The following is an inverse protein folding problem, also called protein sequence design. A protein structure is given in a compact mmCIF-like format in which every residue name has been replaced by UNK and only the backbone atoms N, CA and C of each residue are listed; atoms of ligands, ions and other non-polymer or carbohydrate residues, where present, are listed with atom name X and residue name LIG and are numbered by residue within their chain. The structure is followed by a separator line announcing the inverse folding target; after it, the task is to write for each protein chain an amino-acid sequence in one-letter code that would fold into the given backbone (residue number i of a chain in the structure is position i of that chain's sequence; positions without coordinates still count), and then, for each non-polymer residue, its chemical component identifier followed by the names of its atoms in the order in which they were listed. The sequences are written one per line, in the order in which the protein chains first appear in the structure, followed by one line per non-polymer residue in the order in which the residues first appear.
data_IF_577286324967
#
_entry.id   IF_577286324967
#
_cell.length_a   1.000
_cell.length_b   1.000
_cell.length_c   1.000
_cell.angle_alpha   90.00
_cell.angle_beta   90.00
_cell.angle_gamma   90.00
#
_symmetry.space_group_name_H-M   'P 1'
#
loop_
_entity.id
_entity.type
_entity.pdbx_description
1 polymer ?
#
# COMPACT_ATOMS: atom_id res chain seq x y z
N UNK A 1 24.30 19.51 12.48
CA UNK A 1 22.54 18.36 13.29
C UNK A 1 22.50 17.52 12.76
N UNK A 2 22.07 16.69 13.83
CA UNK A 2 21.94 14.97 13.63
C UNK A 2 20.64 14.75 12.77
N UNK A 3 21.10 14.18 11.45
CA UNK A 3 20.07 14.19 10.90
C UNK A 3 18.51 13.60 11.42
N UNK A 4 17.52 14.14 11.26
CA UNK A 4 16.46 13.24 11.93
C UNK A 4 16.03 12.03 11.38
N UNK A 5 15.66 10.76 11.95
CA UNK A 5 15.67 9.31 11.46
C UNK A 5 14.20 9.91 10.25
N UNK A 6 13.52 10.83 9.82
CA UNK A 6 12.34 11.11 9.12
C UNK A 6 12.32 11.97 8.47
N UNK A 7 13.38 12.57 8.26
CA UNK A 7 13.51 13.39 7.23
C UNK A 7 14.33 12.83 6.28
N UNK A 8 13.48 13.51 4.68
CA UNK A 8 13.85 12.78 3.09
C UNK A 8 14.20 14.21 2.65
N UNK A 9 13.72 13.90 1.00
CA UNK A 9 13.87 15.00 0.17
C UNK A 9 12.37 15.80 0.63
N UNK A 10 11.22 15.68 0.92
CA UNK A 10 10.18 16.28 1.11
C UNK A 10 9.84 16.89 2.51
N UNK A 11 10.58 15.86 3.96
CA UNK A 11 10.64 16.68 4.97
C UNK A 11 11.77 17.08 5.24
N UNK A 12 12.14 18.44 5.75
CA UNK A 12 13.08 19.11 6.12
C UNK A 12 12.81 20.06 7.83
N UNK A 13 13.68 19.90 8.22
CA UNK A 13 14.13 21.05 9.20
C UNK A 13 14.75 22.14 8.82
N UNK A 14 14.25 23.90 9.13
CA UNK A 14 14.76 24.64 8.53
C UNK A 14 14.66 25.34 9.53
N UNK A 15 15.49 26.53 10.43
CA UNK A 15 15.54 27.45 11.36
C UNK A 15 14.27 27.53 12.04
N UNK A 16 14.25 26.27 12.35
CA UNK A 16 13.21 25.62 13.83
C UNK A 16 12.11 25.55 13.15
N UNK A 17 11.81 25.57 12.05
CA UNK A 17 10.20 24.88 10.71
C UNK A 17 10.43 24.05 10.55
N UNK A 18 9.50 23.41 10.26
CA UNK A 18 9.22 22.22 9.28
C UNK A 18 8.77 22.93 7.78
N UNK A 19 9.26 22.47 6.60
CA UNK A 19 9.41 22.39 5.66
C UNK A 19 8.90 21.43 4.68
N UNK A 20 8.17 21.62 3.87
CA UNK A 20 7.00 20.15 3.16
C UNK A 20 7.80 20.65 1.68
N UNK A 21 9.03 20.28 1.42
CA UNK A 21 9.89 20.46 -0.03
C UNK A 21 10.81 22.15 0.12
N UNK A 22 9.98 23.14 -0.07
CA UNK A 22 10.54 24.24 -0.30
C UNK A 22 9.91 25.22 0.36
N UNK A 23 8.34 24.76 0.80
CA UNK A 23 7.76 25.62 1.46
C UNK A 23 7.31 25.31 2.97
N UNK A 24 6.93 26.25 4.01
CA UNK A 24 6.95 26.29 5.19
C UNK A 24 5.33 25.41 5.60
N UNK A 25 5.77 24.40 6.46
CA UNK A 25 4.08 23.54 6.84
C UNK A 25 2.88 24.43 7.05
N UNK A 26 3.50 25.75 8.17
CA UNK A 26 2.91 26.67 8.69
C UNK A 26 2.20 27.73 7.46
N UNK A 27 2.83 27.47 6.85
CA UNK A 27 1.87 28.66 5.67
C UNK A 27 1.33 28.24 4.76
N UNK A 28 1.39 26.67 4.22
CA UNK A 28 0.55 25.65 3.61
C UNK A 28 -0.78 25.80 4.44
N UNK A 29 -0.61 25.69 5.82
CA UNK A 29 -2.03 24.97 6.90
C UNK A 29 -2.79 26.65 7.10
N UNK A 30 -1.89 27.96 6.88
CA UNK A 30 -2.73 29.40 6.61
C UNK A 30 -3.36 29.54 5.03
N UNK A 31 -2.48 28.80 4.15
CA UNK A 31 -3.16 29.11 2.95
C UNK A 31 -4.32 28.38 2.91
N UNK A 32 -4.13 26.83 2.87
CA UNK A 32 -5.34 26.11 2.49
C UNK A 32 -6.24 25.71 3.35
N UNK A 33 -5.86 25.96 5.03
CA UNK A 33 -6.52 25.70 5.96
C UNK A 33 -6.34 24.55 6.58
N UNK A 34 -6.95 24.25 7.77
CA UNK A 34 -6.77 22.76 7.79
C UNK A 34 -7.81 21.99 9.19
N UNK A 35 -8.04 20.42 8.96
CA UNK A 35 -6.86 19.56 8.22
C UNK A 35 -6.71 19.74 7.30
N UNK A 36 -5.61 19.06 6.64
CA UNK A 36 -4.76 19.34 5.13
C UNK A 36 -3.62 18.14 5.09
N UNK A 37 -3.93 17.17 3.58
CA UNK A 37 -3.22 16.73 3.11
C UNK A 37 -2.66 16.98 2.32
N UNK A 38 -1.09 17.05 2.47
CA UNK A 38 0.39 17.53 1.50
C UNK A 38 0.80 16.62 0.96
N UNK A 39 0.64 16.15 -0.04
CA UNK A 39 1.74 14.98 -0.64
C UNK A 39 3.02 15.66 -1.53
N UNK A 40 4.20 14.91 -1.98
CA UNK A 40 4.93 15.39 -2.75
C UNK A 40 5.14 14.36 -3.87
N UNK A 41 5.17 14.64 -4.93
CA UNK A 41 5.65 14.01 -6.45
C UNK A 41 7.57 13.76 -6.32
N UNK A 42 7.90 14.71 -6.12
CA UNK A 42 9.45 14.36 -5.53
C UNK A 42 9.87 13.49 -4.69
N UNK A 43 8.81 13.38 -3.51
CA UNK A 43 9.34 11.97 -2.88
C UNK A 43 8.71 10.79 -2.96
N UNK A 44 7.66 10.25 -3.79
CA UNK A 44 7.10 9.45 -4.99
C UNK A 44 8.18 8.71 -5.52
N UNK A 45 8.65 9.91 -6.49
CA UNK A 45 9.75 9.49 -7.42
C UNK A 45 10.87 9.00 -6.90
N UNK A 46 11.33 9.38 -5.78
CA UNK A 46 12.88 8.74 -5.15
C UNK A 46 12.42 7.55 -4.71
N UNK A 47 11.25 7.29 -4.17
CA UNK A 47 10.60 6.27 -3.33
C UNK A 47 10.46 5.06 -4.69
N UNK A 48 10.12 5.62 -6.46
CA UNK A 48 10.48 4.43 -7.39
C UNK A 48 11.29 3.92 -7.61
N UNK A 49 12.22 4.95 -8.37
CA UNK A 49 14.01 5.05 -8.10
C UNK A 49 14.70 4.41 -7.18
N UNK A 50 14.40 3.83 -5.80
CA UNK A 50 14.79 3.65 -4.91
C UNK A 50 14.38 1.66 -5.43
N UNK A 51 13.59 1.30 -5.90
CA UNK A 51 12.69 -0.24 -6.45
C UNK A 51 13.67 -0.29 -7.70
N UNK A 52 13.79 0.75 -8.51
CA UNK A 52 14.10 0.58 -10.06
C UNK A 52 15.70 0.14 -9.99
N UNK A 53 16.25 0.60 -8.97
CA UNK A 53 18.08 0.22 -8.91
C UNK A 53 17.94 -0.91 -8.24
N UNK A 54 16.84 -1.48 -6.99
CA UNK A 54 17.20 -2.67 -6.19
C UNK A 54 17.01 -3.66 -7.10
N UNK A 55 16.36 -3.33 -8.48
CA UNK A 55 16.10 -4.49 -9.30
C UNK A 55 16.84 -4.29 -10.49
N UNK A 56 17.72 -3.69 -10.51
CA UNK A 56 18.64 -3.43 -11.95
C UNK A 56 19.69 -3.48 -12.33
N UNK A 57 19.38 -5.37 -13.00
CA UNK A 57 20.66 -6.19 -13.17
C UNK A 57 20.56 -6.24 -14.92
N UNK A 58 21.38 -6.50 -15.61
CA UNK A 58 21.64 -6.32 -16.98
C UNK A 58 20.94 -7.65 -17.21
N UNK A 59 21.39 -8.83 -16.99
CA UNK A 59 20.48 -10.03 -17.20
C UNK A 59 19.14 -10.55 -16.04
N UNK A 60 18.03 -10.41 -16.21
CA UNK A 60 17.28 -10.47 -15.78
C UNK A 60 15.82 -10.18 -16.24
N UNK A 61 14.84 -10.91 -15.35
CA UNK A 61 13.21 -10.46 -15.81
C UNK A 61 13.13 -9.01 -15.55
N UNK A 62 12.60 -8.44 -16.76
CA UNK A 62 12.04 -7.11 -16.39
C UNK A 62 11.08 -6.28 -15.39
N UNK A 63 11.29 -5.55 -13.82
CA UNK A 63 10.87 -5.20 -13.17
C UNK A 63 9.58 -4.35 -13.83
N UNK A 64 8.43 -4.68 -13.53
CA UNK A 64 7.24 -4.04 -13.65
C UNK A 64 6.78 -3.52 -12.33
N UNK A 65 6.68 -2.26 -11.44
CA UNK A 65 5.95 -1.58 -10.92
C UNK A 65 4.48 -1.54 -10.78
N UNK A 66 3.42 -2.26 -10.16
CA UNK A 66 2.15 -1.58 -10.52
C UNK A 66 1.38 -1.28 -9.36
N UNK A 67 1.75 -0.13 -9.07
CA UNK A 67 0.90 0.25 -8.12
C UNK A 67 -0.06 0.17 -7.79
N UNK A 68 -0.23 -0.31 -6.15
CA UNK A 68 -1.65 -0.40 -5.26
C UNK A 68 -2.24 0.96 -5.43
N UNK A 69 -3.21 0.80 -6.37
CA UNK A 69 -4.20 2.07 -6.21
C UNK A 69 -4.74 2.35 -4.77
N UNK A 70 -5.44 1.39 -3.98
CA UNK A 70 -6.07 1.58 -2.92
C UNK A 70 -5.67 2.37 -1.66
N UNK A 71 -3.70 2.78 -2.04
CA UNK A 71 -3.23 3.35 -0.89
C UNK A 71 -2.97 4.86 -1.02
N UNK A 72 -3.53 5.21 -2.43
CA UNK A 72 -3.59 6.67 -2.17
C UNK A 72 -4.48 6.61 -3.63
N UNK A 73 -5.55 7.57 -4.04
CA UNK A 73 -5.99 7.19 -5.19
C UNK A 73 -6.18 8.57 -6.24
N UNK A 74 -5.69 9.44 -4.97
CA UNK A 74 -5.23 11.26 -5.41
C UNK A 74 -4.82 10.79 -7.67
N UNK A 75 -5.83 11.71 -8.18
CA UNK A 75 -5.59 12.09 -9.63
C UNK A 75 -4.53 12.61 -9.96
N UNK A 76 -3.59 13.31 -9.66
CA UNK A 76 -2.61 13.85 -9.77
C UNK A 76 -1.12 13.11 -9.65
N UNK A 77 -1.56 12.22 -8.40
CA UNK A 77 -0.66 10.94 -8.19
C UNK A 77 -0.59 9.82 -9.11
N UNK A 78 -1.70 9.57 -9.75
CA UNK A 78 -1.87 8.46 -10.48
C UNK A 78 -1.37 9.26 -12.13
N UNK A 79 -2.06 10.27 -12.38
CA UNK A 79 -1.16 10.78 -13.75
C UNK A 79 0.24 11.12 -13.27
N UNK A 80 0.67 10.94 -12.22
CA UNK A 80 2.21 10.94 -12.39
C UNK A 80 2.93 9.61 -12.40
N UNK A 81 2.26 8.82 -11.38
CA UNK A 81 2.97 7.39 -11.77
C UNK A 81 2.63 6.81 -13.50
N UNK A 82 1.52 7.28 -13.74
CA UNK A 82 1.27 7.36 -15.08
C UNK A 82 2.28 7.40 -16.19
N UNK A 83 2.74 8.94 -15.92
CA UNK A 83 3.99 9.71 -16.72
C UNK A 83 5.41 8.60 -16.35
N UNK A 84 5.47 8.41 -15.21
CA UNK A 84 6.21 6.88 -14.60
C UNK A 84 6.62 6.14 -15.16
N UNK A 85 6.13 5.26 -16.19
CA UNK A 85 5.40 4.02 -16.63
C UNK A 85 5.14 3.21 -15.87
N UNK A 86 4.49 3.55 -14.76
CA UNK A 86 4.33 2.57 -14.13
C UNK A 86 2.72 1.63 -14.04
N UNK A 87 2.17 0.63 -13.79
CA UNK A 87 1.21 -0.54 -14.22
C UNK A 87 0.64 0.13 -12.64
N UNK A 88 -0.81 -0.42 -12.63
CA UNK A 88 -1.75 -0.69 -11.35
C UNK A 88 -2.28 -2.23 -10.86
N UNK A 89 -2.33 -1.52 -9.70
CA UNK A 89 -2.90 -2.95 -9.36
C UNK A 89 -4.08 -2.14 -8.43
N UNK A 90 -5.54 -2.76 -9.32
CA UNK A 90 -6.55 -2.74 -9.11
C UNK A 90 -7.44 -3.60 -8.06
N UNK A 91 -8.50 -2.91 -7.32
CA UNK A 91 -8.65 -4.12 -6.52
C UNK A 91 -10.84 -3.70 -6.61
N UNK A 92 -10.91 -2.88 -7.05
CA UNK A 92 -12.28 -3.24 -7.67
C UNK A 92 -12.78 -2.45 -9.28
N UNK A 93 -13.67 -2.04 -9.68
CA UNK A 93 -14.26 -1.45 -10.75
C UNK A 93 -13.70 -0.12 -10.83
N UNK A 94 -14.39 0.67 -9.70
CA UNK A 94 -14.25 2.04 -9.33
C UNK A 94 -12.51 2.11 -9.53
N UNK A 95 -11.75 1.75 -8.81
CA UNK A 95 -10.50 1.54 -9.12
C UNK A 95 -9.67 1.40 -10.60
N UNK A 96 -10.60 0.60 -11.22
CA UNK A 96 -10.16 0.21 -12.85
C UNK A 96 -10.60 1.83 -13.51
N UNK A 97 -11.86 1.86 -13.26
CA UNK A 97 -12.49 3.22 -13.49
C UNK A 97 -11.15 4.60 -13.19
N UNK A 98 -10.79 4.53 -12.64
CA UNK A 98 -9.79 5.74 -11.81
C UNK A 98 -8.53 6.04 -12.65
N UNK A 99 -7.89 4.54 -13.09
CA UNK A 99 -7.03 4.17 -13.50
C UNK A 99 -7.21 4.89 -15.26
N UNK A 100 -8.05 4.28 -15.42
CA UNK A 100 -8.24 4.37 -17.08
C UNK A 100 -8.78 6.13 -16.98
N UNK A 101 -8.94 6.91 -16.00
CA UNK A 101 -9.31 7.91 -16.26
C UNK A 101 -8.07 8.88 -16.02
N UNK A 102 -7.02 8.46 -15.29
CA UNK A 102 -5.86 9.00 -14.96
C UNK A 102 -4.51 8.81 -16.46
N UNK A 103 -5.03 8.04 -17.42
CA UNK A 103 -4.66 7.55 -18.57
C UNK A 103 -3.63 5.84 -18.52
N UNK A 104 -3.71 5.60 -17.35
CA UNK A 104 -3.49 4.03 -17.71
C UNK A 104 -3.94 3.08 -19.05
N UNK A 105 -3.47 2.33 -19.55
CA UNK A 105 -3.97 1.85 -20.41
C UNK A 105 -4.66 0.26 -20.06
N UNK A 106 -5.58 -0.09 -20.80
CA UNK A 106 -5.98 -1.21 -19.96
C UNK A 106 -4.88 -2.58 -19.51
N UNK A 107 -3.60 -2.65 -20.92
CA UNK A 107 -2.88 -3.77 -20.59
C UNK A 107 -1.66 -3.44 -19.74
N UNK A 108 -1.82 -2.36 -18.94
CA UNK A 108 -1.40 -1.96 -17.69
C UNK A 108 -1.93 -1.79 -16.57
N UNK A 109 -3.22 -2.62 -16.22
CA UNK A 109 -3.66 -2.85 -15.25
C UNK A 109 -4.17 -4.58 -15.22
N UNK A 110 -3.52 -4.56 -13.57
CA UNK A 110 -3.86 -5.71 -13.23
C UNK A 110 -5.01 -6.04 -12.09
N UNK A 111 -5.83 -6.25 -12.24
CA UNK A 111 -7.30 -6.63 -11.53
C UNK A 111 -7.34 -7.91 -10.34
N UNK A 112 -6.90 -7.37 -9.08
CA UNK A 112 -7.01 -8.56 -7.83
C UNK A 112 -8.17 -8.53 -6.86
N UNK A 113 -9.34 -8.61 -7.44
CA UNK A 113 -10.55 -8.58 -6.71
C UNK A 113 -10.36 -9.73 -5.58
N UNK A 114 -10.99 -9.59 -4.74
CA UNK A 114 -11.37 -10.91 -3.67
C UNK A 114 -13.29 -10.87 -3.68
N UNK A 115 -14.12 -11.57 -3.59
CA UNK A 115 -15.57 -11.40 -3.21
C UNK A 115 -16.24 -10.67 -4.03
N UNK A 116 -15.90 -10.87 -5.30
CA UNK A 116 -16.14 -9.82 -6.33
C UNK A 116 -17.95 -10.42 -6.56
N UNK A 117 -18.49 -9.77 -7.09
CA UNK A 117 -20.11 -9.50 -7.69
C UNK A 117 -19.86 -10.00 -9.50
N UNK A 118 -20.82 -10.74 -10.08
CA UNK A 118 -20.97 -11.06 -11.31
C UNK A 118 -20.99 -9.64 -12.07
N UNK A 119 -21.51 -8.12 -11.17
CA UNK A 119 -21.35 -7.12 -11.89
C UNK A 119 -19.87 -6.76 -11.95
N UNK A 120 -19.27 -7.05 -10.78
CA UNK A 120 -17.66 -6.38 -10.79
C UNK A 120 -16.93 -7.21 -11.77
N UNK A 121 -17.02 -8.55 -11.90
CA UNK A 121 -16.54 -9.08 -12.94
C UNK A 121 -16.72 -8.71 -14.24
N UNK A 122 -17.78 -8.52 -15.10
CA UNK A 122 -19.08 -7.99 -16.22
C UNK A 122 -18.37 -6.77 -16.49
N UNK A 123 -18.20 -6.09 -15.55
CA UNK A 123 -17.60 -4.32 -15.60
C UNK A 123 -15.65 -4.33 -15.62
N UNK A 124 -15.35 -5.41 -15.44
CA UNK A 124 -13.76 -5.69 -15.61
C UNK A 124 -13.69 -6.47 -17.47
N UNK A 125 -14.40 -7.31 -17.43
CA UNK A 125 -14.23 -8.03 -18.59
C UNK A 125 -14.48 -7.45 -19.89
N UNK A 126 -14.96 -6.25 -19.19
CA UNK A 126 -15.51 -5.31 -20.92
C UNK A 126 -14.06 -4.67 -21.54
N UNK A 127 -12.81 -4.78 -20.86
CA UNK A 127 -11.25 -4.37 -21.26
C UNK A 127 -10.70 -6.18 -21.25
N UNK A 128 -10.25 -6.77 -22.33
CA UNK A 128 -10.08 -7.89 -22.37
C UNK A 128 -8.17 -8.00 -21.86
N UNK A 129 -7.66 -6.71 -21.94
CA UNK A 129 -6.38 -7.00 -21.92
C UNK A 129 -6.34 -6.73 -20.40
N UNK A 130 -6.93 -6.20 -19.66
CA UNK A 130 -6.61 -6.24 -18.01
C UNK A 130 -6.47 -7.71 -17.55
N UNK A 131 -5.12 -7.91 -16.73
CA UNK A 131 -5.10 -9.04 -16.45
C UNK A 131 -5.99 -9.12 -15.04
N UNK A 132 -6.31 -10.37 -15.13
CA UNK A 132 -7.31 -10.46 -13.92
C UNK A 132 -6.67 -11.67 -12.90
N UNK A 133 -6.33 -11.81 -12.11
CA UNK A 133 -5.74 -12.47 -11.22
C UNK A 133 -7.02 -13.31 -10.40
N UNK A 134 -7.20 -14.56 -10.20
CA UNK A 134 -7.94 -15.44 -9.86
C UNK A 134 -7.83 -15.49 -8.31
N UNK A 135 -8.66 -15.75 -7.17
CA UNK A 135 -8.25 -15.59 -6.03
C UNK A 135 -9.13 -17.10 -5.50
N UNK A 136 -9.97 -17.39 -6.31
CA UNK A 136 -10.77 -18.71 -5.95
C UNK A 136 -11.39 -19.35 -6.94
N UNK A 137 -10.87 -20.81 -7.14
CA UNK A 137 -12.18 -21.33 -8.17
C UNK A 137 -13.44 -21.08 -8.68
N UNK A 138 -14.35 -20.37 -7.60
CA UNK A 138 -15.76 -20.07 -7.61
C UNK A 138 -15.87 -18.20 -8.60
N UNK A 139 -14.65 -17.69 -8.42
CA UNK A 139 -14.61 -17.00 -9.25
C UNK A 139 -14.33 -16.72 -10.52
N UNK A 140 -13.35 -17.93 -11.11
CA UNK A 140 -12.84 -18.56 -12.19
C UNK A 140 -14.45 -19.16 -12.73
N UNK A 141 -15.30 -19.45 -11.88
CA UNK A 141 -16.58 -19.74 -12.47
C UNK A 141 -17.40 -19.38 -12.85
N UNK A 142 -17.51 -18.06 -11.90
CA UNK A 142 -18.65 -16.66 -12.33
C UNK A 142 -18.03 -15.89 -13.81
N UNK A 143 -16.31 -16.20 -13.60
CA UNK A 143 -15.58 -15.74 -15.27
C UNK A 143 -16.08 -16.28 -15.88
N UNK A 144 -16.18 -17.38 -16.09
CA UNK A 144 -16.73 -18.58 -17.32
C UNK A 144 -18.36 -17.92 -17.83
N UNK A 145 -19.42 -18.48 -16.89
CA UNK A 145 -20.31 -17.60 -17.08
C UNK A 145 -20.16 -16.59 -17.64
N UNK A 146 -20.11 -15.47 -17.25
CA UNK A 146 -19.98 -14.58 -17.48
C UNK A 146 -19.46 -14.05 -19.44
N UNK A 147 -18.02 -14.70 -19.60
CA UNK A 147 -17.16 -14.55 -20.73
C UNK A 147 -18.21 -15.47 -20.90
N UNK A 148 -18.68 -16.61 -21.58
CA UNK A 148 -20.10 -16.95 -22.38
C UNK A 148 -20.78 -16.67 -22.70
N UNK A 149 -21.64 -15.40 -21.96
CA UNK A 149 -23.03 -15.07 -21.86
C UNK A 149 -22.54 -13.27 -23.08
N UNK A 150 -21.37 -13.24 -22.58
CA UNK A 150 -21.47 -11.20 -22.69
C UNK A 150 -20.25 -11.30 -23.71
N UNK A 151 -19.14 -11.93 -23.93
CA UNK A 151 -17.99 -11.82 -23.99
C UNK A 151 -17.21 -13.44 -25.33
N UNK A 152 -18.41 -13.89 -25.79
CA UNK A 152 -17.62 -15.36 -26.20
C UNK A 152 -16.41 -15.44 -26.92
N UNK A 153 -16.46 -14.27 -27.85
CA UNK A 153 -15.02 -14.31 -28.51
C UNK A 153 -13.76 -14.04 -27.91
N UNK A 154 -14.23 -13.36 -26.44
CA UNK A 154 -12.62 -12.90 -26.42
C UNK A 154 -11.69 -13.94 -26.11
N UNK A 155 -10.73 -13.44 -25.61
CA UNK A 155 -9.78 -14.06 -24.78
C UNK A 155 -8.95 -12.98 -23.70
N UNK A 156 -8.97 -13.94 -22.78
CA UNK A 156 -8.17 -13.11 -21.38
C UNK A 156 -6.84 -13.92 -20.84
N UNK A 157 -6.21 -13.27 -20.62
CA UNK A 157 -5.28 -13.30 -20.16
C UNK A 157 -5.11 -13.31 -18.46
N UNK A 158 -4.62 -14.32 -17.48
CA UNK A 158 -5.43 -14.41 -16.04
C UNK A 158 -3.76 -15.00 -15.47
N UNK A 159 -3.93 -14.36 -14.11
CA UNK A 159 -3.04 -14.92 -13.36
C UNK A 159 -3.83 -15.79 -12.00
N UNK A 160 -3.11 -16.78 -11.15
CA UNK A 160 -3.40 -17.24 -10.34
C UNK A 160 -2.99 -16.57 -8.64
N UNK A 161 -3.88 -16.06 -7.98
CA UNK A 161 -3.25 -15.54 -6.18
C UNK A 161 -3.46 -16.32 -5.86
N UNK A 162 -2.39 -17.31 -5.53
CA UNK A 162 -2.28 -18.02 -4.57
C UNK A 162 -1.97 -18.08 -3.08
N UNK A 163 -2.20 -18.79 -2.19
CA UNK A 163 -1.50 -18.53 -0.81
C UNK A 163 -0.51 -19.62 -0.34
N UNK A 164 0.50 -19.18 -0.39
CA UNK A 164 1.52 -19.68 0.45
C UNK A 164 1.93 -20.53 1.14
N UNK A 165 0.74 -20.52 2.35
CA UNK A 165 0.58 -21.27 3.48
C UNK A 165 1.45 -20.38 4.57
N UNK A 166 2.07 -19.44 4.27
CA UNK A 166 3.12 -18.19 5.03
C UNK A 166 2.40 -16.70 4.79
N UNK A 167 2.37 -16.24 5.67
CA UNK A 167 2.52 -14.23 5.54
C UNK A 167 2.54 -13.39 6.34
N UNK A 168 3.25 -12.13 6.28
CA UNK A 168 3.44 -11.44 7.31
C UNK A 168 2.96 -9.75 7.31
N UNK A 169 2.19 -9.38 8.18
CA UNK A 169 1.96 -8.03 8.37
C UNK A 169 2.26 -6.97 9.43
N UNK A 170 2.74 -5.87 9.30
CA UNK A 170 2.59 -5.55 10.87
C UNK A 170 1.65 -5.45 11.86
N UNK A 171 0.21 -5.89 11.33
CA UNK A 171 -0.58 -6.13 12.76
C UNK A 171 -1.24 -7.51 11.51
N UNK A 172 -2.17 -8.44 12.74
CA UNK A 172 -2.38 -9.41 12.37
C UNK A 172 -3.45 -9.23 11.28
N UNK A 173 -4.32 -8.45 11.36
CA UNK A 173 -5.53 -7.92 10.21
C UNK A 173 -4.92 -7.58 8.97
N UNK A 174 -3.46 -7.01 8.98
CA UNK A 174 -2.85 -6.99 7.78
C UNK A 174 -2.02 -7.70 6.92
N UNK A 175 -2.32 -8.95 7.44
CA UNK A 175 -1.64 -10.51 7.12
C UNK A 175 -2.58 -10.68 6.10
N UNK A 176 -2.44 -11.02 4.89
CA UNK A 176 -2.68 -11.17 3.61
C UNK A 176 -3.24 -12.41 3.31
N UNK A 177 -2.14 -14.09 3.54
CA UNK A 177 -1.56 -14.93 3.25
C UNK A 177 -1.07 -16.01 4.63
N UNK A 178 -1.26 -17.13 4.51
CA UNK A 178 -0.97 -18.25 5.75
C UNK A 178 -2.16 -18.92 6.09
N UNK A 179 -2.10 -19.64 6.80
CA UNK A 179 -3.39 -20.54 7.29
C UNK A 179 -4.39 -19.81 8.01
N UNK A 180 -3.51 -19.06 8.91
CA UNK A 180 -4.15 -18.49 9.83
C UNK A 180 -3.15 -17.00 9.92
N UNK A 181 -4.10 -16.29 10.74
CA UNK A 181 -3.14 -14.96 11.04
C UNK A 181 -2.99 -14.95 12.47
N UNK A 182 -1.80 -14.11 12.85
CA UNK A 182 -1.24 -14.35 13.93
C UNK A 182 -1.95 -14.25 14.90
N UNK A 183 -3.20 -13.83 14.90
CA UNK A 183 -4.21 -13.55 16.13
C UNK A 183 -5.44 -14.65 15.94
N UNK A 184 -5.01 -15.69 14.81
CA UNK A 184 -5.57 -17.30 14.87
C UNK A 184 -6.86 -17.37 13.89
N UNK A 185 -7.17 -15.98 13.40
CA UNK A 185 -8.21 -16.04 12.17
C UNK A 185 -7.84 -16.29 10.32
N UNK A 186 -8.91 -16.93 10.01
CA UNK A 186 -8.83 -17.73 8.17
C UNK A 186 -8.46 -16.41 8.16
N UNK A 187 -7.44 -16.94 6.86
CA UNK A 187 -7.33 -15.72 5.55
C UNK A 187 -7.83 -15.92 4.63
N UNK A 188 -8.92 -15.04 4.10
CA UNK A 188 -10.09 -15.07 3.11
C UNK A 188 -9.50 -14.55 1.91
N UNK A 189 -8.23 -15.01 1.46
CA UNK A 189 -7.57 -14.58 0.17
C UNK A 189 -6.24 -16.05 -0.41
N UNK A 190 -6.75 -15.90 -1.94
CA UNK A 190 -6.13 -16.55 -2.78
C UNK A 190 -6.31 -18.26 -2.36
N UNK A 191 -6.29 -18.87 -3.59
CA UNK A 191 -6.07 -20.28 -3.97
C UNK A 191 -5.01 -20.92 -2.91
N UNK A 192 -5.82 -21.96 -1.70
CA UNK A 192 -4.55 -22.73 -1.18
C UNK A 192 -3.83 -23.07 -2.02
N UNK A 193 -2.59 -23.95 -1.34
CA UNK A 193 -1.18 -24.54 -2.61
C UNK A 193 -1.69 -25.74 -3.49
N UNK A 194 -2.75 -26.81 -2.71
CA UNK A 194 -3.34 -27.88 -3.02
C UNK A 194 -4.60 -27.54 -4.09
N UNK A 195 -4.77 -26.31 -4.52
CA UNK A 195 -5.77 -26.32 -5.57
C UNK A 195 -5.05 -25.42 -6.78
N UNK A 196 -3.56 -24.68 -6.51
CA UNK A 196 -3.11 -24.03 -7.43
C UNK A 196 -3.20 -25.12 -8.78
N UNK A 197 -2.93 -25.89 -9.22
CA UNK A 197 -2.70 -26.61 -10.15
C UNK A 197 -3.93 -27.05 -11.33
N UNK A 198 -5.17 -27.17 -9.93
CA UNK A 198 -6.30 -27.46 -10.45
C UNK A 198 -6.62 -26.13 -11.08
N UNK A 199 -6.67 -25.15 -10.31
CA UNK A 199 -7.52 -23.74 -11.00
C UNK A 199 -6.77 -23.19 -12.26
N UNK A 200 -5.25 -23.31 -12.78
CA UNK A 200 -4.63 -23.42 -13.66
C UNK A 200 -5.04 -24.13 -15.21
N UNK A 201 -5.29 -25.27 -14.65
CA UNK A 201 -5.97 -26.67 -15.56
C UNK A 201 -7.33 -26.21 -15.70
N UNK A 202 -8.51 -25.53 -14.99
CA UNK A 202 -9.88 -25.62 -15.15
C UNK A 202 -9.82 -24.31 -15.75
N UNK A 203 -8.76 -22.89 -15.38
CA UNK A 203 -8.63 -21.63 -16.33
C UNK A 203 -8.29 -22.51 -17.86
N UNK A 204 -7.25 -23.21 -18.21
CA UNK A 204 -6.58 -23.56 -19.49
C UNK A 204 -8.21 -24.33 -20.44
N UNK A 205 -8.35 -25.22 -19.55
CA UNK A 205 -10.16 -25.35 -20.28
C UNK A 205 -11.56 -24.35 -20.27
N UNK A 206 -11.31 -23.70 -19.41
CA UNK A 206 -12.41 -22.62 -20.04
C UNK A 206 -12.10 -21.78 -20.90
N UNK A 207 -10.76 -21.76 -21.41
CA UNK A 207 -10.18 -20.77 -22.63
C UNK A 207 -9.87 -19.51 -21.81
N UNK A 208 -9.31 -19.51 -20.77
CA UNK A 208 -8.24 -18.46 -20.53
C UNK A 208 -7.07 -18.89 -20.86
N UNK A 209 -6.16 -18.05 -20.71
CA UNK A 209 -4.36 -17.73 -20.96
C UNK A 209 -4.04 -17.66 -19.28
N UNK A 210 -3.71 -18.71 -18.70
CA UNK A 210 -3.08 -18.35 -17.55
C UNK A 210 -1.55 -17.98 -17.76
N UNK A 211 -1.27 -16.79 -17.59
CA UNK A 211 -0.03 -16.59 -17.77
C UNK A 211 1.26 -15.81 -16.54
N UNK A 212 0.55 -16.10 -15.07
CA UNK A 212 1.14 -15.70 -14.02
C UNK A 212 0.98 -16.03 -12.98
N UNK A 213 1.50 -16.25 -12.01
CA UNK A 213 1.37 -16.72 -10.64
C UNK A 213 1.59 -15.69 -9.50
N UNK A 214 0.67 -15.10 -8.86
CA UNK A 214 0.70 -13.88 -8.11
C UNK A 214 0.64 -14.42 -6.61
N UNK A 215 1.23 -13.45 -5.50
CA UNK A 215 0.72 -13.29 -4.16
C UNK A 215 1.00 -12.04 -3.60
N UNK A 216 0.34 -12.30 -2.68
CA UNK A 216 0.48 -11.24 -1.66
C UNK A 216 0.12 -11.18 0.25
N UNK A 217 1.02 -11.14 0.50
CA UNK A 217 1.84 -11.88 2.12
C UNK A 217 1.26 -10.72 3.01
N UNK A 218 1.07 -9.99 2.86
CA UNK A 218 0.82 -8.56 3.55
C UNK A 218 1.53 -7.50 3.59
N UNK A 219 1.14 -6.54 4.87
CA UNK A 219 1.50 -5.26 4.78
C UNK A 219 2.30 -4.35 5.62
N UNK A 220 3.46 -3.71 5.60
CA UNK A 220 4.13 -2.82 6.27
C UNK A 220 5.51 -4.01 6.68
N UNK A 221 6.12 -4.34 6.32
CA UNK A 221 7.19 -5.66 6.38
C UNK A 221 8.38 -4.52 6.69
N UNK A 222 9.23 -5.06 7.79
CA UNK A 222 10.39 -4.51 8.51
C UNK A 222 11.08 -5.69 8.47
N UNK A 223 12.88 -5.18 8.27
CA UNK A 223 13.98 -6.42 8.50
C UNK A 223 13.34 -7.70 9.52
N UNK A 224 13.30 -7.18 10.29
CA UNK A 224 12.38 -8.78 11.31
C UNK A 224 11.43 -9.92 10.41
N UNK A 225 10.83 -9.47 9.17
CA UNK A 225 9.88 -10.10 8.30
C UNK A 225 10.46 -10.82 7.19
N UNK A 226 12.20 -10.84 7.22
CA UNK A 226 12.98 -11.25 6.01
C UNK A 226 12.78 -13.30 6.23
N UNK A 227 12.89 -13.57 7.10
CA UNK A 227 13.02 -15.06 7.12
C UNK A 227 11.48 -15.72 6.69
N UNK A 228 10.43 -14.84 6.75
CA UNK A 228 9.35 -15.28 6.22
C UNK A 228 9.02 -15.18 4.85
N UNK A 229 8.99 -13.89 4.23
CA UNK A 229 9.24 -13.06 2.70
C UNK A 229 10.26 -13.97 1.87
N UNK A 230 11.48 -14.29 2.90
CA UNK A 230 12.27 -15.07 2.05
C UNK A 230 11.81 -16.71 1.50
N UNK A 231 11.17 -17.07 2.63
CA UNK A 231 10.43 -18.88 2.23
C UNK A 231 9.58 -18.33 1.65
N UNK A 232 8.50 -17.30 1.31
CA UNK A 232 7.39 -17.26 0.68
C UNK A 232 8.12 -16.98 -1.25
N UNK A 233 8.95 -16.33 -0.93
CA UNK A 233 9.34 -15.91 -2.39
C UNK A 233 10.06 -17.67 -2.72
N UNK A 234 10.62 -18.14 -2.38
CA UNK A 234 11.42 -19.40 -2.66
C UNK A 234 10.20 -20.58 -3.02
N UNK A 235 8.77 -20.50 -2.16
CA UNK A 235 7.68 -21.37 -2.53
C UNK A 235 7.07 -20.99 -3.95
N UNK A 236 7.50 -19.38 -3.98
CA UNK A 236 6.61 -19.36 -5.15
C UNK A 236 7.50 -19.91 -6.55
N UNK A 237 8.64 -19.40 -6.58
CA UNK A 237 9.81 -19.63 -7.59
C UNK A 237 9.74 -21.55 -7.98
N UNK A 238 9.53 -22.36 -6.29
CA UNK A 238 9.48 -23.91 -6.76
C UNK A 238 8.04 -24.26 -7.77
N UNK A 239 7.07 -23.66 -7.02
CA UNK A 239 5.54 -23.36 -7.63
C UNK A 239 5.56 -23.21 -9.10
N UNK A 240 5.79 -21.83 -9.65
CA UNK A 240 6.53 -21.19 -10.58
C UNK A 240 7.04 -22.69 -11.99
N UNK A 241 8.54 -23.64 -11.33
CA UNK A 241 8.87 -24.21 -11.58
C UNK A 241 7.84 -25.88 -12.28
N UNK A 242 6.94 -25.95 -10.95
CA UNK A 242 5.89 -27.00 -11.13
C UNK A 242 5.54 -26.89 -12.28
N UNK A 243 4.71 -25.60 -12.65
CA UNK A 243 3.78 -25.09 -13.69
C UNK A 243 4.52 -25.13 -14.74
N UNK A 244 5.54 -24.82 -14.75
CA UNK A 244 5.95 -24.89 -16.00
C UNK A 244 6.37 -26.24 -16.55
N UNK A 245 7.08 -26.92 -15.35
CA UNK A 245 6.98 -28.67 -16.12
C UNK A 245 5.68 -29.54 -16.85
N UNK A 246 4.56 -28.78 -15.94
CA UNK A 246 3.07 -29.05 -16.38
C UNK A 246 3.23 -28.41 -18.24
N UNK A 247 3.47 -27.66 -18.31
CA UNK A 247 3.27 -27.21 -19.70
C UNK A 247 2.56 -25.65 -19.27
N UNK A 248 2.34 -25.31 -18.63
CA UNK A 248 2.06 -23.60 -18.33
C UNK A 248 2.80 -22.55 -18.72
N UNK A 249 2.67 -21.58 -19.81
CA UNK A 249 3.74 -20.62 -20.12
C UNK A 249 3.65 -19.44 -19.24
N UNK A 250 4.40 -19.27 -18.34
CA UNK A 250 3.97 -18.18 -17.63
C UNK A 250 4.76 -16.91 -17.90
N UNK A 251 4.22 -15.86 -18.04
CA UNK A 251 4.97 -14.67 -18.57
C UNK A 251 5.57 -14.05 -17.33
N UNK A 252 5.27 -14.24 -16.15
CA UNK A 252 5.80 -13.46 -14.58
C UNK A 252 5.16 -13.93 -13.80
N UNK A 253 6.38 -13.81 -12.77
CA UNK A 253 5.98 -13.55 -11.04
C UNK A 253 5.48 -12.23 -10.37
N UNK A 254 4.66 -12.17 -9.91
CA UNK A 254 4.15 -11.14 -9.09
C UNK A 254 3.66 -11.91 -7.36
N UNK A 255 5.05 -10.63 -7.01
CA UNK A 255 5.19 -10.88 -5.28
C UNK A 255 4.72 -10.28 -4.34
N UNK A 256 3.57 -9.43 -5.57
CA UNK A 256 2.94 -8.48 -5.04
C UNK A 256 3.26 -7.32 -3.66
N UNK A 257 2.12 -6.25 -3.13
CA UNK A 257 3.51 -5.36 -2.13
C UNK A 257 3.80 -5.91 -0.99
N UNK A 258 3.52 -4.88 0.10
CA UNK A 258 4.11 -5.51 1.46
C UNK A 258 5.13 -4.41 1.97
N UNK A 259 5.67 -3.90 1.01
CA UNK A 259 6.71 -2.74 1.64
C UNK A 259 6.48 -1.67 1.92
N UNK A 260 7.14 -0.90 2.90
CA UNK A 260 7.04 -0.22 3.95
C UNK A 260 8.13 0.68 4.03
N UNK A 261 7.88 2.29 4.23
CA UNK A 261 9.09 2.99 4.84
C UNK A 261 9.01 2.94 6.26
N UNK A 262 10.00 3.40 6.79
CA UNK A 262 10.27 3.14 8.55
C UNK A 262 9.08 4.01 9.35
N UNK A 263 8.18 3.71 10.17
CA UNK A 263 7.34 4.63 10.56
C UNK A 263 7.92 4.86 12.30
N UNK A 264 8.74 4.16 12.75
CA UNK A 264 9.54 4.57 13.68
C UNK A 264 10.64 4.39 14.21
N UNK A 265 11.36 5.24 14.96
CA UNK A 265 12.92 5.58 14.92
C UNK A 265 14.05 3.71 15.25
N UNK A 266 13.42 3.13 15.82
CA UNK A 266 14.14 2.30 16.24
C UNK A 266 13.81 0.82 15.63
N UNK A 267 12.70 1.22 13.92
CA UNK A 267 12.03 0.25 13.51
C UNK A 267 13.40 -0.36 12.37
N UNK A 268 13.89 -1.28 12.12
CA UNK A 268 14.45 -2.13 10.84
C UNK A 268 13.94 -1.85 9.94
N UNK A 269 14.33 -1.73 8.72
CA UNK A 269 14.53 -1.33 7.27
C UNK A 269 14.26 -2.81 6.81
N UNK A 270 13.07 -2.76 6.02
CA UNK A 270 13.29 -4.26 5.02
C UNK A 270 14.77 -4.28 4.20
N UNK A 271 15.67 -5.25 4.21
CA UNK A 271 16.44 -5.20 3.48
C UNK A 271 16.24 -5.60 2.20
N UNK A 272 15.59 -4.62 0.97
CA UNK A 272 15.05 -4.24 -0.28
C UNK A 272 16.37 -5.05 -0.94
N UNK A 273 17.47 -4.55 -1.17
CA UNK A 273 18.70 -5.16 -2.02
C UNK A 273 18.65 -7.06 -1.64
N UNK A 274 18.66 -7.13 -0.84
CA UNK A 274 18.82 -8.63 -0.27
C UNK A 274 17.14 -9.71 -0.91
N UNK A 275 16.31 -8.83 -1.13
CA UNK A 275 15.17 -9.37 -1.48
C UNK A 275 15.21 -9.09 -3.22
N UNK A 276 15.57 -8.52 -3.29
CA UNK A 276 15.50 -8.00 -5.22
C UNK A 276 16.42 -9.03 -5.60
N UNK A 277 17.87 -9.10 -4.96
CA UNK A 277 18.82 -10.09 -5.45
C UNK A 277 18.35 -11.77 -5.07
N UNK A 278 17.74 -12.28 -3.93
CA UNK A 278 16.99 -13.64 -3.79
C UNK A 278 16.29 -13.74 -4.99
N UNK A 279 15.58 -12.85 -5.27
CA UNK A 279 14.49 -13.61 -6.61
C UNK A 279 15.08 -13.75 -7.58
N UNK A 280 15.84 -12.69 -8.29
CA UNK A 280 16.71 -12.63 -9.01
C UNK A 280 17.76 -13.75 -9.23
N UNK A 281 18.73 -14.28 -7.97
CA UNK A 281 19.51 -15.13 -8.18
C UNK A 281 18.14 -16.46 -8.38
N UNK A 282 17.60 -16.46 -7.77
CA UNK A 282 16.39 -17.86 -7.60
C UNK A 282 15.73 -18.06 -9.07
N UNK A 283 15.46 -17.06 -9.56
CA UNK A 283 15.06 -17.23 -10.74
C UNK A 283 16.43 -18.04 -11.82
N UNK A 284 17.36 -17.32 -11.84
CA UNK A 284 18.28 -17.74 -12.13
C UNK A 284 18.60 -19.48 -12.19
N UNK A 285 18.53 -19.32 -10.47
CA UNK A 285 19.26 -20.93 -10.51
C UNK A 285 18.24 -22.17 -10.74
N UNK A 286 16.64 -21.70 -10.59
CA UNK A 286 15.85 -22.53 -11.64
C UNK A 286 15.95 -22.44 -13.08
N UNK A 287 16.39 -22.07 -13.42
CA UNK A 287 16.61 -21.37 -15.08
C UNK A 287 15.29 -21.00 -15.64
N UNK A 288 14.14 -20.68 -14.43
CA UNK A 288 12.85 -20.35 -14.91
C UNK A 288 12.98 -18.84 -16.58
N UNK A 289 12.43 -19.07 -17.40
CA UNK A 289 11.90 -18.19 -18.68
C UNK A 289 11.29 -17.49 -18.49
N UNK A 290 11.45 -16.74 -17.43
CA UNK A 290 10.47 -15.28 -16.74
C UNK A 290 10.74 -14.08 -17.70
N UNK A 291 9.51 -13.67 -18.40
CA UNK A 291 9.92 -12.34 -18.90
C UNK A 291 9.72 -10.82 -17.85
N UNK A 292 9.08 -11.22 -16.94
CA UNK A 292 9.14 -9.98 -16.13
C UNK A 292 8.83 -10.57 -14.95
N UNK A 293 9.25 -9.52 -13.67
CA UNK A 293 8.46 -9.68 -12.29
C UNK A 293 7.79 -8.32 -11.83
N UNK A 294 6.43 -9.22 -10.93
CA UNK A 294 5.70 -7.83 -10.69
C UNK A 294 6.12 -7.31 -9.35
N UNK A 295 5.76 -5.97 -8.75
CA UNK A 295 5.63 -5.85 -7.37
C UNK A 295 4.82 -5.06 -7.42
N UNK A 296 3.65 -5.08 -6.37
CA UNK A 296 2.58 -4.07 -6.32
C UNK A 296 3.08 -3.09 -4.98
N UNK A 297 3.79 -1.90 -4.98
CA UNK A 297 3.52 -1.15 -3.93
C UNK A 297 2.95 -0.27 -3.88
N UNK A 298 1.97 0.22 -3.16
CA UNK A 298 1.53 1.31 -2.56
C UNK A 298 1.93 1.98 -1.22
N UNK A 299 2.22 0.92 -0.38
CA UNK A 299 2.34 1.90 1.04
C UNK A 299 4.16 2.59 0.98
N UNK A 300 4.59 1.85 -0.19
CA UNK A 300 6.19 1.94 -0.23
C UNK A 300 6.50 3.47 -1.18
N UNK A 301 5.63 3.56 -1.96
CA UNK A 301 5.85 4.86 -2.94
C UNK A 301 4.91 6.26 -2.44
N UNK A 302 4.00 5.52 -1.76
CA UNK A 302 3.27 7.05 -0.87
C UNK A 302 3.40 7.29 0.19
N UNK A 303 3.55 6.62 1.02
CA UNK A 303 3.24 7.07 3.09
C UNK A 303 4.30 7.85 3.18
N UNK A 304 5.38 7.90 3.20
CA UNK A 304 6.74 8.90 3.56
C UNK A 304 6.89 9.93 2.58
N UNK A 305 6.03 9.94 1.62
CA UNK A 305 5.41 11.24 0.59
C UNK A 305 4.23 11.98 0.77
N UNK A 306 3.65 11.98 1.86
CA UNK A 306 2.22 12.42 1.80
C UNK A 306 2.42 13.07 4.33
N UNK A 307 2.19 13.74 4.31
CA UNK A 307 2.05 14.48 5.33
C UNK A 307 0.24 14.64 5.97
N UNK A 308 -0.46 14.66 7.02
CA UNK A 308 -1.67 15.37 7.72
C UNK A 308 -1.12 16.69 8.46
N UNK A 309 -1.50 17.81 8.23
CA UNK A 309 -1.51 19.05 8.73
C UNK A 309 -2.73 19.52 9.48
N UNK A 310 -2.71 19.54 10.89
CA UNK A 310 -3.81 19.66 12.07
C UNK A 310 -3.57 20.92 12.91
N UNK A 311 -5.04 21.77 13.32
CA UNK A 311 -4.39 22.71 14.54
C UNK A 311 -4.66 22.24 15.75
N UNK A 312 -4.01 22.50 16.56
CA UNK A 312 -4.07 22.28 17.86
C UNK A 312 -5.35 23.61 18.71
N UNK A 313 -6.38 22.91 18.79
CA UNK A 313 -7.65 23.76 18.99
C UNK A 313 -7.53 24.10 20.46
N UNK A 314 -6.89 23.23 21.28
CA UNK A 314 -6.29 23.34 22.97
C UNK A 314 -6.06 22.69 23.61
N UNK A 315 -5.62 22.54 24.69
CA UNK A 315 -5.01 21.70 25.35
C UNK A 315 -5.75 21.37 26.77
N UNK A 316 -6.32 20.39 27.09
CA UNK A 316 -6.82 20.08 28.27
C UNK A 316 -6.13 19.18 29.03
N UNK A 317 -6.14 19.53 30.48
CA UNK A 317 -5.88 18.37 31.39
C UNK A 317 -6.67 18.05 32.73
N UNK A 318 -6.85 16.72 32.32
CA UNK A 318 -7.62 15.74 33.25
C UNK A 318 -6.74 14.91 33.33
N UNK A 319 -7.26 14.43 35.28
CA UNK A 319 -6.83 13.20 35.76
C UNK A 319 -5.44 13.51 35.67
N UNK A 320 -4.24 14.15 35.69
CA UNK A 320 -2.99 14.03 35.41
C UNK A 320 -2.19 13.97 34.26
N UNK A 321 -3.77 13.42 33.08
CA UNK A 321 -3.35 13.70 31.85
C UNK A 321 -3.25 14.83 31.12
N UNK A 322 -2.37 15.22 30.30
CA UNK A 322 -2.10 16.12 28.76
C UNK A 322 -3.14 15.95 27.66
N UNK A 323 -4.28 16.23 26.84
CA UNK A 323 -4.87 16.16 26.03
C UNK A 323 -4.58 17.22 25.19
N UNK A 324 -3.93 16.89 24.13
CA UNK A 324 -3.78 17.92 22.93
C UNK A 324 -4.54 17.33 21.96
N UNK A 325 -6.05 18.29 21.99
CA UNK A 325 -7.14 18.05 21.19
C UNK A 325 -6.81 19.23 19.99
N UNK A 326 -7.00 18.43 18.81
CA UNK A 326 -7.30 19.09 17.62
C UNK A 326 -8.24 18.75 16.59
N UNK A 327 -8.06 19.44 15.67
CA UNK A 327 -9.16 20.16 14.51
C UNK A 327 -9.33 18.91 13.52
N UNK A 328 -8.97 17.34 13.81
CA UNK A 328 -9.19 17.12 12.91
C UNK A 328 -9.77 15.36 13.94
N UNK A 329 -10.15 14.00 13.13
CA UNK A 329 -10.61 13.05 13.80
C UNK A 329 -9.49 12.06 13.06
N UNK A 330 -9.39 10.83 13.32
CA UNK A 330 -8.94 9.80 13.23
C UNK A 330 -9.42 9.24 11.73
N UNK A 331 -10.76 9.02 12.13
CA UNK A 331 -11.74 7.87 10.90
C UNK A 331 -11.83 9.16 10.01
N UNK A 332 -12.29 10.64 10.01
CA UNK A 332 -12.02 11.31 8.58
C UNK A 332 -10.78 11.56 8.19
N UNK A 333 -9.64 11.41 8.79
CA UNK A 333 -8.33 11.55 8.16
C UNK A 333 -7.54 10.00 7.58
N UNK A 334 -6.62 10.22 9.04
CA UNK A 334 -6.19 8.80 8.72
C UNK A 334 -6.07 7.85 10.13
N UNK A 335 -7.44 6.90 9.58
CA UNK A 335 -8.32 5.95 10.32
C UNK A 335 -7.00 4.82 10.85
N UNK A 336 -5.90 4.33 10.46
CA UNK A 336 -4.75 3.84 10.97
C UNK A 336 -4.54 3.20 12.27
N UNK A 337 -4.24 4.56 13.17
CA UNK A 337 -4.33 4.33 14.58
C UNK A 337 -5.60 3.91 15.67
N UNK A 338 -7.08 4.45 15.01
CA UNK A 338 -8.19 3.89 15.45
C UNK A 338 -7.80 2.26 15.08
N UNK A 339 -8.38 2.03 14.01
CA UNK A 339 -8.23 0.61 13.14
C UNK A 339 -6.94 -0.68 13.88
N UNK A 340 -6.04 -0.20 13.73
CA UNK A 340 -4.84 -1.13 13.97
C UNK A 340 -3.99 -0.51 15.24
N UNK A 341 -4.07 -1.72 16.30
CA UNK A 341 -3.76 -0.81 17.73
C UNK A 341 -1.67 -1.22 17.28
N UNK A 342 -1.14 -1.40 16.24
CA UNK A 342 -0.28 -1.58 16.11
C UNK A 342 0.26 -0.05 15.50
N UNK A 343 -0.77 0.54 14.78
CA UNK A 343 -0.45 1.16 13.94
C UNK A 343 0.44 2.75 14.55
N UNK A 344 1.78 2.95 14.18
CA UNK A 344 2.45 3.95 14.57
C UNK A 344 2.27 5.39 13.23
N UNK A 345 2.36 6.55 13.61
CA UNK A 345 2.22 7.61 12.48
C UNK A 345 3.55 8.63 13.90
N UNK A 346 4.42 9.25 13.68
CA UNK A 346 4.89 10.29 13.98
C UNK A 346 4.54 11.72 13.96
N UNK A 347 4.30 12.06 15.35
CA UNK A 347 3.85 13.36 15.26
C UNK A 347 4.75 14.36 15.66
N UNK A 348 4.33 15.53 14.81
CA UNK A 348 5.71 16.54 15.09
C UNK A 348 5.32 18.13 14.93
N UNK A 349 5.54 19.31 15.80
CA UNK A 349 5.11 20.37 16.05
C UNK A 349 5.50 21.11 14.64
N UNK A 350 4.95 21.69 13.92
CA UNK A 350 5.84 22.30 12.33
C UNK A 350 6.87 23.49 13.06
N UNK A 351 6.49 23.99 14.15
CA UNK A 351 7.24 24.81 14.79
C UNK A 351 8.24 24.45 16.09
N UNK A 352 9.34 24.76 16.51
CA UNK A 352 10.57 24.15 16.94
C UNK A 352 10.12 25.20 18.32
N UNK A 353 9.53 24.26 19.76
CA UNK A 353 9.16 24.42 20.54
C UNK A 353 10.43 24.19 21.97
N UNK A 354 11.00 25.00 22.73
CA UNK A 354 11.59 25.15 23.58
C UNK A 354 11.08 24.82 24.63
N UNK A 355 11.26 23.58 25.35
CA UNK A 355 11.11 23.32 27.15
C UNK A 355 11.04 22.17 27.10
N UNK A 356 10.51 21.47 28.59
CA UNK A 356 10.46 19.56 29.28
C UNK A 356 9.78 19.15 28.11
N UNK A 357 9.99 17.83 27.55
CA UNK A 357 9.08 16.99 27.31
C UNK A 357 8.55 16.33 28.70
N UNK A 358 7.14 16.21 27.97
CA UNK A 358 5.65 16.01 28.58
C UNK A 358 5.00 14.82 27.80
N UNK A 359 4.53 14.42 28.64
CA UNK A 359 3.89 12.51 27.77
C UNK A 359 2.14 13.44 27.62
N UNK A 360 1.66 13.18 26.38
CA UNK A 360 1.01 13.72 26.14
C UNK A 360 -0.45 12.64 25.18
N UNK A 361 -1.82 12.84 25.37
CA UNK A 361 -2.38 12.22 24.45
C UNK A 361 -2.91 13.07 23.00
N UNK A 362 -2.65 12.61 21.81
CA UNK A 362 -3.31 13.77 21.28
C UNK A 362 -4.19 13.43 20.36
N UNK A 363 -5.49 13.68 21.02
CA UNK A 363 -6.92 13.47 20.34
C UNK A 363 -7.51 14.31 19.75
N UNK A 364 -8.71 13.66 18.75
CA UNK A 364 -9.12 13.78 17.81
C UNK A 364 -10.55 14.93 17.78
N UNK A 365 -11.71 15.02 17.25
CA UNK A 365 -12.44 15.86 17.47
C UNK A 365 -13.87 14.94 17.70
N UNK A 366 -14.39 13.30 17.38
CA UNK A 366 -15.21 12.76 16.81
C UNK A 366 -15.74 12.33 18.16
N UNK A 367 -16.68 11.81 18.27
CA UNK A 367 -17.54 10.91 19.55
C UNK A 367 -17.13 9.61 19.42
N UNK A 368 -15.70 9.48 19.24
CA UNK A 368 -15.59 7.78 19.47
C UNK A 368 -14.16 7.95 20.45
N UNK A 369 -14.44 6.93 21.19
CA UNK A 369 -12.88 6.77 22.61
C UNK A 369 -11.85 7.02 22.14
N UNK A 370 -11.66 5.97 20.63
CA UNK A 370 -10.75 6.08 20.01
C UNK A 370 -10.22 6.45 19.11
N UNK A 371 -10.86 7.81 19.20
CA UNK A 371 -10.15 8.79 18.25
C UNK A 371 -8.92 9.47 18.54
N UNK A 372 -7.87 8.97 18.67
CA UNK A 372 -6.63 9.30 19.47
C UNK A 372 -5.46 8.92 18.02
N UNK A 373 -5.04 9.90 17.66
CA UNK A 373 -3.98 10.07 16.82
C UNK A 373 -2.51 9.17 17.96
N UNK A 374 -2.06 9.83 18.92
CA UNK A 374 -0.99 9.30 19.68
C UNK A 374 -1.64 8.98 20.86
N UNK A 375 -1.66 7.80 21.97
CA UNK A 375 -1.66 7.80 23.53
C UNK A 375 -0.07 8.22 23.90
N UNK A 376 0.03 8.93 25.02
CA UNK A 376 1.37 8.86 25.96
C UNK A 376 2.43 9.19 25.23
N UNK A 377 2.47 10.17 23.81
CA UNK A 377 3.36 10.58 23.32
C UNK A 377 4.50 11.56 24.10
N UNK A 378 5.87 11.25 24.00
CA UNK A 378 6.62 12.22 24.63
C UNK A 378 7.13 13.44 23.52
N UNK A 379 6.32 14.60 23.81
CA UNK A 379 7.29 15.66 23.30
C UNK A 379 6.56 17.02 23.37
N UNK A 380 7.69 18.30 23.55
CA UNK A 380 6.98 19.36 24.21
C UNK A 380 5.94 19.79 24.08
N UNK A 381 4.90 20.29 24.49
CA UNK A 381 3.54 20.78 24.92
C UNK A 381 3.56 22.07 23.91
N UNK A 382 2.44 21.56 23.21
CA UNK A 382 2.36 22.64 22.12
C UNK A 382 1.57 23.64 22.72
N UNK A 383 1.41 24.73 22.17
CA UNK A 383 0.07 26.01 22.48
C UNK A 383 -1.01 25.91 21.49
N UNK A 384 -2.08 26.44 21.79
CA UNK A 384 -3.10 26.60 20.76
C UNK A 384 -2.84 27.28 19.61
N UNK A 385 -3.26 27.00 18.81
CA UNK A 385 -3.30 27.44 17.05
C UNK A 385 -1.84 26.89 16.57
N UNK A 386 -1.17 26.07 17.45
CA UNK A 386 0.22 25.16 16.83
C UNK A 386 -0.27 24.35 15.69
N UNK A 387 0.44 24.20 14.71
CA UNK A 387 0.24 23.16 13.84
C UNK A 387 1.01 21.94 13.78
N UNK A 388 0.64 20.60 13.94
CA UNK A 388 0.54 19.43 13.97
C UNK A 388 0.97 18.90 12.67
N UNK A 389 1.74 17.97 12.49
CA UNK A 389 2.16 17.25 11.62
C UNK A 389 1.79 15.95 11.59
N UNK A 390 1.40 15.30 11.06
CA UNK A 390 1.20 13.20 10.96
C UNK A 390 2.11 13.42 10.10
N UNK A 391 3.20 12.67 10.00
CA UNK A 391 4.08 12.07 9.46
C UNK A 391 3.53 10.81 8.84
N UNK A 392 4.23 9.98 7.57
CA UNK A 392 3.73 8.97 6.45
C UNK A 392 2.32 8.78 6.68
N UNK A 393 1.60 10.05 6.33
CA UNK A 393 0.41 9.58 6.23
C UNK A 393 -0.50 9.78 4.36
N UNK A 394 0.83 9.51 3.57
CA UNK A 394 -0.08 9.60 2.37
C UNK A 394 -0.40 8.25 1.56
N UNK A 395 -0.32 6.98 2.23
CA UNK A 395 -1.25 5.79 2.16
C UNK A 395 -2.10 5.45 3.14
N UNK A 396 -3.05 5.43 2.88
CA UNK A 396 -4.59 4.43 3.59
C UNK A 396 -4.43 5.63 4.70
N UNK A 397 -4.46 6.88 4.39
CA UNK A 397 -4.96 8.28 5.18
C UNK A 397 -6.39 8.50 4.73
N UNK A 398 -6.25 9.43 3.45
CA UNK A 398 -7.62 10.35 3.07
C UNK A 398 -8.35 8.64 2.14
N UNK A 399 -7.43 7.85 2.04
CA UNK A 399 -8.57 6.45 1.01
C UNK A 399 -9.37 5.78 1.58
N UNK A 400 -9.36 5.36 3.44
CA UNK A 400 -9.52 5.19 3.92
C UNK A 400 -10.44 5.93 5.07
N UNK A 401 -10.54 7.03 4.62
CA UNK A 401 -11.43 8.74 5.53
C UNK A 401 -12.82 7.98 5.66
N UNK A 402 -13.58 8.71 6.45
CA UNK A 402 -15.38 8.66 5.96
C UNK A 402 -15.85 9.47 7.23
N UNK A 403 -17.28 10.45 6.37
CA UNK A 403 -18.17 11.11 7.08
C UNK A 403 -18.38 11.03 8.51
N UNK A 404 -17.95 10.14 9.35
CA UNK A 404 -17.96 9.59 10.60
C UNK A 404 -18.70 11.25 11.38
N UNK A 405 -19.34 11.01 12.48
CA UNK A 405 -20.41 12.35 12.74
C UNK A 405 -20.18 13.45 11.71
N UNK A 406 -20.76 13.14 11.06
CA UNK A 406 -21.17 14.24 9.33
C UNK A 406 -19.81 15.48 9.02
N UNK A 407 -18.68 14.79 9.70
CA UNK A 407 -17.53 15.76 9.32
C UNK A 407 -17.15 15.60 8.23
N UNK A 408 -16.45 16.30 7.32
CA UNK A 408 -15.97 16.23 6.38
C UNK A 408 -14.79 15.98 5.81
N UNK A 409 -14.20 15.12 5.07
CA UNK A 409 -12.83 14.48 4.16
C UNK A 409 -12.03 15.82 4.16
N UNK A 410 -10.77 15.84 5.04
CA UNK A 410 -9.80 17.39 4.37
C UNK A 410 -9.21 17.31 3.06
N UNK A 411 -9.32 18.42 2.74
CA UNK A 411 -8.66 18.98 0.76
C UNK A 411 -7.82 17.88 0.84
N UNK A 412 -6.71 17.71 -0.06
CA UNK A 412 -5.42 17.57 -0.38
C UNK A 412 -4.99 18.59 -1.57
N UNK A 413 -2.92 18.14 -1.41
CA UNK A 413 -2.56 19.02 -2.17
C UNK A 413 -1.50 18.06 -2.46
N UNK A 414 -1.01 18.47 -3.78
CA UNK A 414 0.34 17.70 -4.37
C UNK A 414 1.08 18.71 -4.84
N UNK A 415 2.45 18.86 -4.12
CA UNK A 415 3.44 19.76 -4.63
C UNK A 415 4.17 19.18 -5.60
#
# INVERSE_FOLDING_TARGET
MKQVWWANSFLTWKQGRLYLEDKPAVELAETYGTPLFVYSRGQIKNNLEKLKEAFSRPEGPELIIAYALKANPHPEILRFLQAQGTWIDAVSPGEVKAALEAGFPPERIIYTGTSVSAEDIKAVMAYPEIIINIDASEQLKLMQEIRQKFYPERKYKVAVRWNPGLGRGFDARTTTAGIRSPNGLPIKFGVEMSQVIPVFQEAKKAGFIPIGLHQHLGSGWCGRDWPVIKEAVRRMIIKASELMQLGFNLEFLDFGGGLAPRYEEKQSLFPLDKYAHYIQQKIKEMKLPLKKIILEPGKFLVADAGVLLMKVVYIKKSYGNYFVCVNAGTFNTVPRPAIYPGAYHHIINCIHRRGKKTRVTVAGHLCESGDVFAWDRAMTLPRQGDILAVLHAGAYGHSMASHFNLREIPPEIVL
#
